data_IF_801721288200
#
_entry.id   IF_801721288200
#
_cell.length_a   1.000
_cell.length_b   1.000
_cell.length_c   1.000
_cell.angle_alpha   90.00
_cell.angle_beta   90.00
_cell.angle_gamma   90.00
#
_symmetry.space_group_name_H-M   'P 1'
#
loop_
_entity.id
_entity.type
_entity.pdbx_description
1 polymer ?
#
# COMPACT_ATOMS: atom_id res chain seq x y z
N UNK A 1 44.52 -44.97 -14.64
CA UNK A 1 44.36 -44.05 -15.21
C UNK A 1 44.80 -42.04 -14.90
N UNK A 2 45.09 -41.59 -16.18
CA UNK A 2 45.97 -40.83 -16.72
C UNK A 2 45.73 -39.52 -16.54
N UNK A 3 45.65 -38.93 -15.71
CA UNK A 3 45.15 -37.40 -15.25
C UNK A 3 46.01 -36.33 -16.49
N UNK A 4 45.15 -35.54 -16.94
CA UNK A 4 45.76 -34.73 -17.81
C UNK A 4 46.74 -33.54 -17.49
N UNK A 5 48.04 -33.46 -17.55
CA UNK A 5 48.83 -32.45 -16.92
C UNK A 5 48.23 -30.92 -16.91
N UNK A 6 47.52 -30.71 -17.72
CA UNK A 6 46.72 -29.33 -18.26
C UNK A 6 45.80 -28.90 -16.93
N UNK A 7 45.49 -29.46 -16.13
CA UNK A 7 44.50 -29.14 -15.48
C UNK A 7 44.57 -27.76 -14.78
N UNK A 8 45.87 -27.85 -13.84
CA UNK A 8 46.53 -26.76 -12.95
C UNK A 8 46.44 -25.32 -13.78
N UNK A 9 46.26 -25.52 -15.31
CA UNK A 9 45.94 -24.28 -15.70
C UNK A 9 44.79 -23.44 -16.17
N UNK A 10 43.59 -24.28 -15.80
CA UNK A 10 42.14 -23.59 -15.62
C UNK A 10 41.98 -23.45 -14.28
N UNK A 11 42.34 -23.82 -13.35
CA UNK A 11 41.71 -23.63 -11.79
C UNK A 11 41.96 -22.18 -11.30
N UNK A 12 42.62 -21.36 -11.79
CA UNK A 12 42.14 -20.27 -11.42
C UNK A 12 41.55 -19.27 -12.32
N UNK A 13 41.00 -19.09 -13.22
CA UNK A 13 40.12 -19.03 -14.34
C UNK A 13 38.52 -19.39 -13.61
N UNK A 14 38.33 -20.42 -13.03
CA UNK A 14 37.59 -21.27 -12.70
C UNK A 14 36.74 -20.45 -11.19
N UNK A 15 38.08 -20.54 -11.06
CA UNK A 15 37.97 -19.67 -9.31
C UNK A 15 37.47 -18.30 -8.96
N UNK A 16 37.83 -17.53 -10.63
CA UNK A 16 38.15 -16.43 -10.80
C UNK A 16 36.25 -16.03 -11.03
N UNK A 17 35.87 -16.97 -12.13
CA UNK A 17 34.19 -16.69 -12.50
C UNK A 17 33.24 -17.28 -10.96
N UNK A 18 33.78 -18.19 -10.75
CA UNK A 18 32.60 -18.92 -9.17
C UNK A 18 33.14 -17.53 -8.58
N UNK A 19 33.68 -17.04 -7.91
CA UNK A 19 33.79 -15.26 -7.50
C UNK A 19 33.33 -14.59 -7.91
N UNK A 20 33.30 -14.20 -8.85
CA UNK A 20 32.67 -13.11 -9.60
C UNK A 20 31.37 -13.28 -9.38
N UNK A 21 30.51 -14.90 -9.58
CA UNK A 21 29.51 -15.26 -10.05
C UNK A 21 28.49 -15.41 -8.25
N UNK A 22 29.07 -15.38 -7.24
CA UNK A 22 28.80 -15.52 -5.85
C UNK A 22 28.57 -13.50 -5.30
N UNK A 23 29.72 -12.87 -6.08
CA UNK A 23 29.82 -11.17 -5.57
C UNK A 23 28.75 -10.54 -6.33
N UNK A 24 28.29 -11.05 -7.54
CA UNK A 24 26.95 -10.63 -8.35
C UNK A 24 25.91 -10.95 -7.51
N UNK A 25 25.43 -12.58 -7.23
CA UNK A 25 24.44 -12.77 -6.48
C UNK A 25 24.58 -12.26 -5.26
N UNK A 26 24.85 -11.98 -4.22
CA UNK A 26 25.24 -11.17 -2.87
C UNK A 26 24.76 -9.94 -3.17
N UNK A 27 25.23 -9.13 -4.41
CA UNK A 27 24.92 -7.67 -4.49
C UNK A 27 23.77 -7.61 -4.87
N UNK A 28 23.02 -8.50 -5.48
CA UNK A 28 21.78 -9.00 -5.99
C UNK A 28 20.99 -8.81 -5.16
N UNK A 29 21.07 -10.17 -3.43
CA UNK A 29 20.79 -10.36 -2.78
C UNK A 29 20.60 -9.37 -1.73
N UNK A 30 21.76 -8.68 -1.69
CA UNK A 30 22.12 -7.12 -0.88
C UNK A 30 20.71 -5.87 -1.66
N UNK A 31 20.80 -6.10 -2.62
CA UNK A 31 20.01 -4.84 -2.95
C UNK A 31 18.00 -4.76 -3.19
N UNK A 32 18.03 -6.19 -2.86
CA UNK A 32 16.54 -6.49 -2.36
C UNK A 32 16.84 -6.77 -0.83
N UNK A 33 17.58 -6.63 -0.69
CA UNK A 33 16.93 -6.92 1.35
C UNK A 33 16.90 -5.41 1.66
N UNK A 34 17.77 -4.58 0.67
CA UNK A 34 18.04 -2.99 0.92
C UNK A 34 16.90 -2.49 0.62
N UNK A 35 15.82 -2.74 -0.63
CA UNK A 35 14.74 -2.14 -0.50
C UNK A 35 13.77 -1.71 0.63
N UNK A 36 13.81 -0.83 0.94
CA UNK A 36 12.52 -0.25 2.15
C UNK A 36 11.43 -0.88 1.41
N UNK A 37 10.50 -1.41 2.79
CA UNK A 37 9.24 -2.29 1.84
C UNK A 37 8.41 -1.07 1.63
N UNK A 38 7.98 -1.06 0.68
CA UNK A 38 6.87 0.14 -0.14
C UNK A 38 5.85 -0.03 0.78
N UNK A 39 5.39 1.80 0.77
CA UNK A 39 4.79 2.55 1.71
C UNK A 39 3.08 1.94 1.56
N UNK A 40 3.06 0.69 1.20
CA UNK A 40 1.37 0.24 1.10
C UNK A 40 1.86 -0.91 1.63
N UNK A 41 0.59 -1.44 2.07
CA UNK A 41 0.09 -2.71 2.34
C UNK A 41 -1.42 -2.95 1.86
N UNK A 42 -1.07 -4.60 1.72
CA UNK A 42 -2.71 -5.20 1.10
C UNK A 42 -3.40 -5.54 2.28
N UNK A 43 -4.56 -4.91 2.64
CA UNK A 43 -5.82 -5.30 3.26
C UNK A 43 -6.56 -6.59 3.06
N UNK A 44 -6.82 -6.71 1.77
CA UNK A 44 -7.45 -7.63 1.45
C UNK A 44 -7.32 -8.05 -0.09
N UNK A 45 -7.49 -9.09 -0.75
CA UNK A 45 -7.31 -9.03 -2.70
C UNK A 45 -7.98 -7.64 -3.35
N UNK A 46 -6.65 -7.68 -3.71
CA UNK A 46 -7.74 -6.10 -4.72
C UNK A 46 -7.80 -4.63 -4.08
N UNK A 47 -7.22 -4.55 -2.57
CA UNK A 47 -7.60 -3.43 -2.26
C UNK A 47 -6.15 -2.98 -0.96
N UNK A 48 -5.72 -2.36 -1.42
CA UNK A 48 -4.26 -1.59 -0.82
C UNK A 48 -4.42 -0.01 0.22
N UNK A 49 -3.92 -0.22 0.98
CA UNK A 49 -3.85 1.18 1.74
C UNK A 49 -2.62 1.63 1.71
N UNK A 50 -1.95 3.02 1.46
CA UNK A 50 -0.74 3.02 2.08
C UNK A 50 -1.13 4.93 2.06
N UNK A 51 0.40 5.44 1.72
CA UNK A 51 1.42 6.41 2.08
C UNK A 51 1.76 6.94 0.67
N UNK A 52 2.36 7.69 -0.05
CA UNK A 52 2.27 8.71 -1.13
C UNK A 52 4.06 7.77 -1.82
N UNK A 53 3.54 7.35 -2.73
CA UNK A 53 4.46 6.50 -3.56
C UNK A 53 5.10 6.94 -5.20
N UNK A 54 6.01 6.69 -5.48
CA UNK A 54 6.12 7.37 -6.99
C UNK A 54 5.74 6.31 -7.66
N UNK A 55 5.07 4.95 -7.86
CA UNK A 55 4.32 3.64 -8.65
C UNK A 55 3.43 2.71 -7.64
N UNK A 56 2.02 3.28 -8.30
CA UNK A 56 0.96 2.45 -7.86
C UNK A 56 1.25 1.12 -7.51
N UNK A 57 0.40 0.08 -6.11
CA UNK A 57 0.94 -1.02 -6.12
C UNK A 57 0.13 -2.02 -7.52
N UNK A 58 1.19 -3.19 -7.53
CA UNK A 58 0.44 -3.70 -8.56
C UNK A 58 -0.64 -4.24 -8.72
N UNK A 59 -0.94 -3.89 -10.28
CA UNK A 59 -2.14 -4.44 -10.99
C UNK A 59 -3.49 -3.28 -10.38
N UNK A 60 -3.06 -1.98 -9.77
CA UNK A 60 -3.67 -1.04 -9.45
C UNK A 60 -4.42 -0.85 -10.64
N UNK A 61 -5.75 -0.69 -10.76
CA UNK A 61 -6.67 0.11 -12.06
C UNK A 61 -6.93 1.14 -11.43
N UNK A 62 -7.44 1.39 -9.95
CA UNK A 62 -8.01 2.86 -9.54
C UNK A 62 -7.29 3.30 -7.84
N UNK A 63 -7.02 4.93 -8.11
CA UNK A 63 -6.29 5.36 -6.54
C UNK A 63 -7.67 6.46 -6.37
N UNK A 64 -7.47 6.40 -5.20
CA UNK A 64 -7.99 7.63 -4.24
C UNK A 64 -6.84 7.75 -3.21
N UNK A 65 -7.02 8.96 -4.42
CA UNK A 65 -5.49 10.05 -3.69
C UNK A 65 -6.14 11.02 -2.46
N UNK A 66 -5.89 11.21 -1.41
CA UNK A 66 -6.11 11.83 -0.32
C UNK A 66 -5.44 12.78 -0.25
N UNK A 67 -4.16 13.16 -0.71
CA UNK A 67 -3.14 14.60 -0.65
C UNK A 67 -3.02 15.72 -1.04
N UNK A 68 -2.84 16.62 -0.84
CA UNK A 68 -3.09 18.16 -1.03
C UNK A 68 -2.08 17.99 -1.98
N UNK A 69 -1.02 17.03 -2.74
CA UNK A 69 -0.64 16.88 -4.20
C UNK A 69 -1.29 15.25 -5.14
N UNK A 70 -0.87 15.80 -5.98
CA UNK A 70 -1.30 14.65 -7.30
C UNK A 70 -0.25 13.95 -7.45
N UNK A 71 -0.50 12.77 -7.56
CA UNK A 71 0.34 11.47 -7.85
C UNK A 71 1.17 11.81 -9.59
N UNK A 72 2.08 11.24 -9.57
CA UNK A 72 3.35 11.43 -10.73
C UNK A 72 3.51 10.03 -11.49
N UNK A 73 1.64 9.37 -11.25
CA UNK A 73 1.55 8.33 -12.07
C UNK A 73 0.19 8.84 -12.41
N UNK A 74 -0.39 7.64 -13.52
CA UNK A 74 -1.63 7.33 -14.52
C UNK A 74 -1.91 6.06 -14.37
N UNK A 75 -3.52 5.56 -13.67
CA UNK A 75 -4.07 4.76 -13.80
C UNK A 75 -5.63 4.82 -14.24
N UNK A 76 -5.94 3.51 -14.68
CA UNK A 76 -7.39 3.78 -15.14
C UNK A 76 -8.28 4.35 -14.87
N UNK A 77 -8.62 4.69 -13.36
CA UNK A 77 -9.74 5.30 -12.68
C UNK A 77 -9.02 6.06 -12.03
N UNK A 78 -9.17 7.45 -11.93
CA UNK A 78 -8.14 8.30 -10.49
C UNK A 78 -9.41 9.37 -9.98
N UNK A 79 -9.30 9.38 -8.45
CA UNK A 79 -10.15 10.33 -7.83
C UNK A 79 -9.13 11.08 -6.94
N UNK A 80 -8.97 12.33 -6.98
CA UNK A 80 -8.22 13.24 -5.86
C UNK A 80 -8.75 13.86 -5.73
N UNK A 81 -9.33 13.51 -4.09
CA UNK A 81 -9.72 14.30 -3.16
C UNK A 81 -9.21 14.44 -1.74
N UNK A 82 -8.37 15.76 -1.96
CA UNK A 82 -7.41 16.26 -0.92
C UNK A 82 -8.46 16.73 0.23
N UNK A 83 -7.54 16.43 1.65
CA UNK A 83 -7.75 16.79 2.48
C UNK A 83 -7.20 17.44 3.55
N UNK A 84 -7.29 18.18 4.66
CA UNK A 84 -5.77 18.28 5.82
C UNK A 84 -6.10 17.05 6.62
N UNK A 85 -4.91 16.77 7.03
CA UNK A 85 -5.08 15.96 8.33
C UNK A 85 -4.89 16.72 9.80
N UNK A 86 -6.26 17.32 9.84
CA UNK A 86 -6.25 17.98 10.94
C UNK A 86 -7.76 18.23 11.18
N UNK A 87 -8.22 18.69 12.33
CA UNK A 87 -9.27 19.86 12.16
C UNK A 87 -9.54 21.00 11.44
N UNK A 88 -11.26 21.28 10.85
CA UNK A 88 -12.02 20.33 11.25
C UNK A 88 -11.95 18.86 10.31
N UNK A 89 -12.85 17.97 10.55
CA UNK A 89 -12.71 16.87 9.83
C UNK A 89 -13.93 17.17 8.64
N UNK A 90 -13.92 16.43 7.72
CA UNK A 90 -15.03 16.43 6.80
C UNK A 90 -16.20 15.79 7.38
N UNK A 91 -16.91 16.01 6.33
CA UNK A 91 -18.22 16.04 6.91
C UNK A 91 -18.87 14.45 6.21
N UNK A 92 -20.11 13.93 6.71
CA UNK A 92 -20.37 12.24 6.21
C UNK A 92 -20.98 12.59 4.79
N UNK A 93 -21.14 13.48 3.98
CA UNK A 93 -21.66 13.58 2.73
C UNK A 93 -19.72 13.09 1.96
N UNK A 94 -19.11 14.36 1.72
CA UNK A 94 -17.48 14.31 1.38
C UNK A 94 -17.39 12.43 1.59
N UNK A 95 -17.40 11.55 3.16
CA UNK A 95 -17.18 10.25 3.37
C UNK A 95 -18.24 9.43 2.58
N UNK A 96 -19.29 9.35 2.24
CA UNK A 96 -20.18 8.92 1.59
C UNK A 96 -19.75 8.85 -0.09
N UNK A 97 -19.06 9.95 -0.55
CA UNK A 97 -18.71 10.14 -1.93
C UNK A 97 -17.42 8.87 -2.13
N UNK A 98 -16.42 9.26 -0.78
CA UNK A 98 -15.07 8.48 -1.56
C UNK A 98 -15.11 6.79 -0.91
N UNK A 99 -16.25 6.50 0.11
CA UNK A 99 -16.33 5.27 0.19
C UNK A 99 -17.17 4.52 -1.25
N UNK A 100 -18.27 5.20 -1.80
CA UNK A 100 -19.10 4.76 -3.08
C UNK A 100 -18.01 5.07 -3.86
N UNK A 101 -16.70 5.76 -4.39
CA UNK A 101 -15.93 5.33 -5.07
C UNK A 101 -14.82 3.78 -5.42
N UNK A 102 -14.59 3.51 -4.30
CA UNK A 102 -13.76 2.24 -3.65
C UNK A 102 -14.92 1.07 -4.22
N UNK A 103 -16.57 1.28 -4.05
CA UNK A 103 -17.47 0.10 -3.85
C UNK A 103 -17.54 0.15 -5.59
N UNK A 104 -17.63 1.27 -6.32
CA UNK A 104 -17.81 1.30 -7.67
C UNK A 104 -16.46 0.94 -8.51
N UNK A 105 -15.61 1.28 -8.07
CA UNK A 105 -14.14 0.58 -8.34
C UNK A 105 -13.90 -1.08 -8.42
N UNK A 106 -14.23 -1.43 -6.67
CA UNK A 106 -14.36 -2.96 -6.52
C UNK A 106 -15.30 -3.66 -7.37
N UNK A 107 -16.36 -3.24 -7.48
CA UNK A 107 -17.64 -3.70 -8.12
C UNK A 107 -17.30 -3.81 -9.84
N UNK A 108 -16.51 -2.79 -10.56
CA UNK A 108 -16.22 -3.34 -11.83
C UNK A 108 -15.10 -3.85 -11.91
N UNK A 109 -14.45 -4.46 -10.70
CA UNK A 109 -13.74 -6.09 -10.38
C UNK A 109 -11.91 -4.83 -10.74
N UNK A 110 -12.07 -3.74 -10.46
CA UNK A 110 -10.31 -3.46 -10.44
C UNK A 110 -9.79 -3.18 -8.75
N UNK A 111 -8.59 -3.54 -8.91
CA UNK A 111 -7.78 -3.70 -7.63
C UNK A 111 -7.31 -2.09 -7.57
N UNK A 112 -7.81 -1.63 -5.96
CA UNK A 112 -8.19 0.00 -5.36
C UNK A 112 -7.00 0.23 -5.10
N UNK A 113 -5.81 1.46 -5.09
CA UNK A 113 -5.35 1.70 -3.86
C UNK A 113 -6.12 3.30 -2.90
N UNK A 114 -5.62 3.26 -2.05
CA UNK A 114 -6.36 4.34 -0.85
C UNK A 114 -5.08 4.46 0.01
N UNK A 115 -4.74 6.19 -0.69
CA UNK A 115 -3.94 6.81 -0.22
C UNK A 115 -3.90 7.90 0.88
N UNK A 116 -2.89 8.12 1.56
CA UNK A 116 -2.68 9.78 1.96
C UNK A 116 -1.10 10.21 1.79
N UNK A 117 -0.31 10.80 2.53
CA UNK A 117 0.85 11.26 2.87
C UNK A 117 1.49 10.33 2.99
N UNK A 118 1.16 9.53 4.32
CA UNK A 118 1.97 8.68 5.01
C UNK A 118 1.16 7.38 4.83
N UNK A 119 -0.23 7.37 4.63
CA UNK A 119 -0.93 6.16 4.94
C UNK A 119 -1.10 5.79 6.38
N UNK A 120 -1.13 6.31 7.04
CA UNK A 120 -1.52 6.49 8.70
C UNK A 120 -2.94 6.74 9.22
N UNK A 121 -3.61 7.98 8.88
CA UNK A 121 -4.74 8.70 9.00
C UNK A 121 -5.85 9.18 7.99
N UNK A 122 -5.57 9.95 7.00
CA UNK A 122 -7.15 10.65 5.96
C UNK A 122 -7.00 8.75 5.40
N UNK A 123 -6.25 8.30 5.27
CA UNK A 123 -6.50 6.99 4.04
C UNK A 123 -7.19 5.69 4.94
N UNK A 124 -6.67 6.08 6.10
CA UNK A 124 -7.32 4.95 7.61
C UNK A 124 -8.78 4.93 7.67
N UNK A 125 -9.04 6.21 7.82
CA UNK A 125 -10.01 6.62 7.78
C UNK A 125 -10.93 6.11 6.93
N UNK A 126 -10.99 6.67 5.75
CA UNK A 126 -11.60 6.36 4.70
C UNK A 126 -11.43 4.89 4.61
N UNK A 127 -10.85 4.05 4.29
CA UNK A 127 -10.35 2.04 4.74
C UNK A 127 -11.52 2.13 5.78
N UNK A 128 -11.19 2.54 7.01
CA UNK A 128 -12.05 2.09 7.95
C UNK A 128 -13.80 1.83 7.37
N UNK A 129 -13.89 3.76 7.02
CA UNK A 129 -15.29 3.76 6.53
C UNK A 129 -16.23 2.85 5.54
N UNK A 130 -15.00 2.50 4.58
CA UNK A 130 -15.49 1.66 3.61
C UNK A 130 -15.78 -0.03 4.41
N UNK A 131 -14.52 -0.32 4.99
CA UNK A 131 -14.77 -1.64 5.59
C UNK A 131 -16.21 -1.82 6.45
N UNK A 132 -16.31 -1.00 7.36
CA UNK A 132 -17.45 -0.87 8.23
C UNK A 132 -18.73 -0.84 7.43
N UNK A 133 -18.79 -0.43 6.53
CA UNK A 133 -20.13 -0.49 6.11
C UNK A 133 -20.13 -1.79 4.98
N UNK A 134 -19.07 -2.42 4.11
CA UNK A 134 -19.29 -3.26 3.62
C UNK A 134 -19.52 -4.61 4.51
N UNK A 135 -19.24 -4.81 5.61
CA UNK A 135 -18.41 -5.97 6.51
C UNK A 135 -19.41 -5.44 7.79
N UNK A 136 -20.45 -4.61 7.73
CA UNK A 136 -21.34 -4.06 8.84
C UNK A 136 -20.93 -4.38 10.42
N UNK A 137 -19.07 -3.65 10.10
CA UNK A 137 -18.38 -4.39 11.34
C UNK A 137 -18.31 -2.92 12.37
N UNK A 138 -18.35 -2.38 14.26
CA UNK A 138 -18.24 -1.47 14.58
C UNK A 138 -16.66 -0.60 13.90
N UNK A 139 -16.92 0.50 14.60
CA UNK A 139 -15.37 1.06 14.20
C UNK A 139 -14.30 0.26 14.72
N UNK A 140 -14.48 -0.05 16.25
CA UNK A 140 -13.38 -0.14 16.84
C UNK A 140 -12.28 -1.93 16.50
N UNK A 141 -13.56 -2.16 16.02
CA UNK A 141 -12.87 -4.03 15.32
C UNK A 141 -12.78 -3.72 13.89
N UNK A 142 -12.92 -2.75 13.14
CA UNK A 142 -12.43 -2.41 11.87
C UNK A 142 -11.00 -1.82 12.20
N UNK A 143 -10.93 -0.76 13.10
CA UNK A 143 -9.66 -0.01 12.87
C UNK A 143 -8.67 -1.38 13.88
N UNK A 144 -8.86 -2.41 14.55
CA UNK A 144 -7.90 -3.23 15.05
C UNK A 144 -7.52 -4.19 13.70
N UNK A 145 -8.85 -4.84 12.66
CA UNK A 145 -8.29 -5.52 11.72
C UNK A 145 -7.46 -4.75 11.10
N UNK A 146 -7.51 -3.31 10.43
CA UNK A 146 -7.08 -2.55 9.60
C UNK A 146 -5.17 -2.48 10.55
N UNK A 147 -4.77 -2.45 11.50
CA UNK A 147 -4.29 -2.22 12.07
C UNK A 147 -3.18 -3.63 12.19
N UNK A 148 -4.20 -4.97 12.41
CA UNK A 148 -3.30 -6.16 11.92
C UNK A 148 -2.47 -6.30 10.73
N UNK A 149 -3.04 -5.51 9.17
CA UNK A 149 -2.50 -4.83 8.22
C UNK A 149 -1.64 -4.29 7.79
N UNK A 150 -1.58 -2.83 8.31
CA UNK A 150 -0.99 -2.01 8.59
C UNK A 150 -0.70 -1.45 10.00
N UNK A 151 0.17 -1.64 10.86
CA UNK A 151 0.69 -1.10 12.20
C UNK A 151 0.45 0.35 12.53
N UNK A 152 0.82 0.89 11.68
CA UNK A 152 0.86 2.76 11.54
C UNK A 152 -0.51 2.96 11.19
N UNK A 153 -1.83 2.43 11.43
CA UNK A 153 -3.23 3.07 11.32
C UNK A 153 -3.52 3.55 12.18
N UNK A 154 -3.45 4.94 12.44
CA UNK A 154 -3.89 5.78 13.42
C UNK A 154 -4.80 7.10 12.91
N UNK A 155 -6.15 7.05 12.30
CA UNK A 155 -6.88 8.18 12.08
C UNK A 155 -6.68 9.02 13.33
N UNK A 156 -6.65 10.55 13.07
CA UNK A 156 -6.49 11.94 13.80
C UNK A 156 -7.85 11.75 14.36
N UNK A 157 -8.06 12.42 15.76
CA UNK A 157 -9.01 12.29 16.89
C UNK A 157 -10.22 13.10 16.18
N UNK A 158 -10.40 13.81 15.37
CA UNK A 158 -11.75 14.06 14.97
C UNK A 158 -12.44 13.25 13.75
N UNK A 159 -11.06 12.56 12.85
CA UNK A 159 -11.91 11.22 11.94
C UNK A 159 -12.35 10.24 13.03
N UNK A 160 -11.70 9.98 14.10
CA UNK A 160 -12.37 9.27 14.91
C UNK A 160 -14.03 9.42 14.81
N UNK A 161 -13.97 10.72 15.69
CA UNK A 161 -15.29 11.17 15.96
C UNK A 161 -16.52 11.57 14.53
N UNK A 162 -15.56 11.09 13.55
CA UNK A 162 -16.11 10.81 12.42
C UNK A 162 -17.12 10.14 12.11
N UNK A 163 -15.80 8.78 12.23
CA UNK A 163 -16.30 7.55 12.24
C UNK A 163 -17.29 6.65 13.49
N UNK A 164 -17.30 7.55 14.31
CA UNK A 164 -18.25 7.14 15.18
C UNK A 164 -19.69 7.59 14.60
N UNK A 165 -19.70 9.03 14.09
CA UNK A 165 -20.80 9.32 13.06
C UNK A 165 -21.45 8.64 12.18
N UNK A 166 -20.24 8.23 11.58
CA UNK A 166 -20.17 6.78 10.11
C UNK A 166 -21.47 5.63 10.74
N UNK A 167 -20.52 5.41 11.99
CA UNK A 167 -21.23 3.92 12.55
C UNK A 167 -22.77 4.22 12.60
N UNK A 168 -23.32 4.91 13.02
CA UNK A 168 -24.98 5.11 13.49
C UNK A 168 -25.77 5.79 12.18
N UNK A 169 -24.89 6.10 11.20
CA UNK A 169 -25.34 6.00 9.87
C UNK A 169 -25.63 6.03 8.76
N UNK A 170 -26.16 4.00 9.15
CA UNK A 170 -25.91 3.19 8.35
C UNK A 170 -26.01 1.76 8.80
#
# INVERSE_FOLDING_TARGET
MIVPKNWRRFWPVAAITVAAIVVVVVHVAADRITREAPNYSLIEDGLWLGGFVPEPPPGCGAVLNLCESEDPYHVGSYKWAPIRDAEPAPDLDWLREQVAFIESERSAGRVVFVHCRNGVSRSGMVMAAYLMKREHWPRDKTLEFLRSRRPGVRPHPAFLQLLLEWEHSH
#
